data_IF_283250717467
#
_entry.id   IF_283250717467
#
_cell.length_a   1.000
_cell.length_b   1.000
_cell.length_c   1.000
_cell.angle_alpha   90.00
_cell.angle_beta   90.00
_cell.angle_gamma   90.00
#
_symmetry.space_group_name_H-M   'P 1'
#
loop_
_entity.id
_entity.type
_entity.pdbx_description
1 polymer ?
#
# COMPACT_ATOMS: atom_id res chain seq x y z
N UNK A 1 3.30 18.93 2.28
CA UNK A 1 2.81 18.17 0.31
C UNK A 1 1.20 18.91 0.02
N UNK A 2 0.41 18.65 0.65
CA UNK A 2 -0.98 19.67 0.50
C UNK A 2 -1.27 21.36 -0.09
N UNK A 3 -0.61 21.79 0.60
CA UNK A 3 0.35 23.13 0.37
C UNK A 3 0.55 23.31 -0.78
N UNK A 4 1.63 22.68 -0.96
CA UNK A 4 2.20 22.44 -1.77
C UNK A 4 1.78 22.44 -3.64
N UNK A 5 1.10 21.58 -3.32
CA UNK A 5 0.08 21.20 -4.68
C UNK A 5 -0.54 23.30 -5.87
N UNK A 6 -0.59 24.16 -4.96
CA UNK A 6 -0.98 25.15 -5.42
C UNK A 6 -0.17 26.36 -4.53
N UNK A 7 0.97 25.98 -4.13
CA UNK A 7 1.90 26.79 -3.70
C UNK A 7 2.31 28.22 -4.92
N UNK A 8 2.10 28.06 -6.29
CA UNK A 8 2.87 29.24 -7.07
C UNK A 8 1.34 29.69 -7.51
N UNK A 9 0.74 31.00 -7.66
CA UNK A 9 -0.09 31.44 -8.00
C UNK A 9 -0.81 30.80 -9.60
N UNK A 10 -1.52 30.39 -10.07
CA UNK A 10 -1.73 30.26 -11.40
C UNK A 10 -1.18 28.74 -11.41
N UNK A 11 -0.40 28.01 -11.06
CA UNK A 11 0.00 26.51 -11.39
C UNK A 11 -0.28 25.73 -10.23
N UNK A 12 -0.53 24.92 -10.91
CA UNK A 12 -0.94 23.23 -10.24
C UNK A 12 0.31 22.19 -10.29
N UNK A 13 0.68 21.74 -9.41
CA UNK A 13 1.39 20.47 -9.10
C UNK A 13 0.89 19.09 -9.00
N UNK A 14 0.35 18.68 -10.34
CA UNK A 14 -0.77 17.25 -10.15
C UNK A 14 0.49 16.32 -10.36
N UNK A 15 1.46 16.36 -10.10
CA UNK A 15 2.44 15.13 -10.43
C UNK A 15 3.39 15.60 -9.69
N UNK A 16 3.95 14.54 -8.29
CA UNK A 16 5.61 14.79 -7.07
C UNK A 16 6.61 14.64 -8.05
N UNK A 17 6.89 14.16 -9.44
CA UNK A 17 7.95 14.63 -9.89
C UNK A 17 7.97 16.82 -10.08
N UNK A 18 7.16 17.01 -10.87
CA UNK A 18 6.60 18.26 -11.34
C UNK A 18 6.96 19.51 -10.01
N UNK A 19 6.88 18.78 -8.71
CA UNK A 19 7.15 19.49 -7.67
C UNK A 19 8.79 19.42 -7.54
N UNK A 20 9.19 18.43 -7.59
CA UNK A 20 10.79 17.82 -7.64
C UNK A 20 11.50 18.76 -8.82
N UNK A 21 10.69 19.04 -9.57
CA UNK A 21 11.69 19.98 -11.28
C UNK A 21 11.21 21.08 -10.50
N UNK A 22 10.73 21.40 -9.87
CA UNK A 22 10.48 23.13 -9.62
C UNK A 22 11.55 23.40 -8.23
N UNK A 23 11.48 22.46 -7.17
CA UNK A 23 12.22 22.69 -6.18
C UNK A 23 13.79 22.52 -7.03
N UNK A 24 14.76 21.43 -7.38
CA UNK A 24 15.50 21.20 -7.57
C UNK A 24 15.87 21.56 -9.03
N UNK A 25 14.97 21.75 -9.77
CA UNK A 25 15.06 22.73 -11.91
C UNK A 25 14.75 20.90 -12.49
N UNK A 26 14.34 21.70 -13.39
CA UNK A 26 13.94 20.69 -14.15
C UNK A 26 14.77 19.34 -14.91
N UNK A 27 15.85 19.46 -14.88
CA UNK A 27 16.69 18.39 -15.18
C UNK A 27 17.00 17.63 -13.70
N UNK A 28 17.88 18.11 -12.75
CA UNK A 28 18.01 17.72 -11.58
C UNK A 28 16.81 17.03 -10.77
N UNK A 29 15.66 17.50 -10.83
CA UNK A 29 14.38 17.23 -9.91
C UNK A 29 13.64 15.98 -10.69
N UNK A 30 14.06 15.61 -12.43
CA UNK A 30 13.67 14.31 -12.79
C UNK A 30 14.81 13.44 -12.15
N UNK A 31 15.84 13.36 -12.62
CA UNK A 31 16.75 12.84 -12.10
C UNK A 31 16.65 11.93 -10.28
N UNK A 32 16.29 13.02 -9.64
CA UNK A 32 16.18 12.79 -8.47
C UNK A 32 15.44 11.99 -8.22
N UNK A 33 14.08 13.12 -8.42
CA UNK A 33 12.29 12.15 -7.86
C UNK A 33 11.73 11.36 -8.71
N UNK A 34 12.06 11.27 -9.61
CA UNK A 34 11.76 9.84 -10.87
C UNK A 34 12.10 8.76 -9.81
N UNK A 35 13.28 8.22 -9.75
CA UNK A 35 13.84 7.08 -9.34
C UNK A 35 13.16 6.51 -8.22
N UNK A 36 13.27 7.48 -7.06
CA UNK A 36 12.94 7.10 -5.96
C UNK A 36 11.19 6.81 -5.75
N UNK A 37 10.24 7.96 -6.23
CA UNK A 37 9.10 7.55 -6.46
C UNK A 37 8.92 6.41 -7.51
N UNK A 38 9.35 6.24 -8.10
CA UNK A 38 8.93 4.82 -8.87
C UNK A 38 9.78 3.47 -8.24
N UNK A 39 10.66 3.62 -7.61
CA UNK A 39 11.06 2.85 -6.26
C UNK A 39 10.02 1.85 -5.47
N UNK A 40 9.76 2.80 -5.02
CA UNK A 40 8.66 3.28 -3.85
C UNK A 40 7.17 2.31 -4.51
N UNK A 41 7.21 2.99 -5.63
CA UNK A 41 5.48 2.57 -6.22
C UNK A 41 5.58 1.06 -6.78
N UNK A 42 6.62 1.04 -7.65
CA UNK A 42 6.81 -0.77 -8.08
C UNK A 42 7.34 -1.50 -6.79
N UNK A 43 8.29 -1.52 -5.89
CA UNK A 43 8.23 -2.64 -4.67
C UNK A 43 6.99 -2.46 -4.30
N UNK A 44 5.84 -0.78 -3.77
CA UNK A 44 4.61 -0.72 -3.20
C UNK A 44 3.90 -2.19 -3.91
N UNK A 45 3.83 -2.27 -5.23
CA UNK A 45 2.93 -3.14 -5.89
C UNK A 45 3.31 -4.99 -5.76
N UNK A 46 4.53 -5.05 -6.02
CA UNK A 46 5.21 -6.17 -5.66
C UNK A 46 5.10 -6.96 -4.60
N UNK A 47 5.01 -6.14 -3.12
CA UNK A 47 4.92 -6.52 -1.63
C UNK A 47 3.39 -7.09 -1.73
N UNK A 48 2.65 -5.77 -2.39
CA UNK A 48 1.15 -6.38 -2.56
C UNK A 48 0.58 -7.44 -3.15
N UNK A 49 1.38 -7.54 -4.80
CA UNK A 49 1.24 -9.11 -5.23
C UNK A 49 1.51 -10.33 -4.40
N UNK A 50 2.67 -9.84 -3.42
CA UNK A 50 3.28 -11.31 -2.56
C UNK A 50 2.16 -11.29 -1.33
N UNK A 51 1.95 -9.79 -0.92
CA UNK A 51 0.76 -10.02 0.16
C UNK A 51 -0.39 -10.54 0.10
N UNK A 52 -0.95 -10.23 -1.01
CA UNK A 52 -2.46 -10.51 -1.43
C UNK A 52 -2.72 -12.30 -1.92
N UNK A 53 -1.42 -12.16 -2.67
CA UNK A 53 -1.30 -14.03 -2.48
C UNK A 53 -1.33 -15.51 -1.63
N UNK A 54 -0.20 -14.40 -0.47
CA UNK A 54 -0.23 -15.46 0.77
C UNK A 54 -1.35 -15.31 1.39
N UNK A 55 -1.92 -14.07 1.80
CA UNK A 55 -3.39 -14.41 2.59
C UNK A 55 -4.02 -15.26 1.50
N UNK A 56 -4.38 -15.50 -0.11
CA UNK A 56 -5.00 -16.20 0.03
C UNK A 56 -4.62 -17.37 0.28
N UNK A 57 -3.23 -18.08 0.12
CA UNK A 57 -2.63 -19.27 0.73
C UNK A 57 -3.33 -19.45 2.02
N UNK A 58 -3.17 -18.71 2.89
CA UNK A 58 -3.68 -18.56 4.18
C UNK A 58 -5.38 -18.62 4.47
N UNK A 59 -5.93 -18.23 3.51
CA UNK A 59 -7.24 -18.64 3.17
C UNK A 59 -7.68 -20.14 3.15
N UNK A 60 -7.28 -20.34 2.10
CA UNK A 60 -7.27 -21.72 1.51
C UNK A 60 -6.66 -23.10 2.54
N UNK A 61 -5.55 -22.79 2.87
CA UNK A 61 -5.43 -23.63 3.99
C UNK A 61 -5.47 -23.69 5.32
N UNK A 62 -6.43 -22.46 6.03
CA UNK A 62 -7.18 -22.51 6.80
C UNK A 62 -8.62 -23.37 6.90
N UNK A 63 -9.53 -23.28 5.39
CA UNK A 63 -10.92 -23.27 5.16
C UNK A 63 -10.78 -24.80 4.95
N UNK A 64 -9.70 -25.37 4.12
CA UNK A 64 -9.03 -26.87 3.69
C UNK A 64 -8.13 -27.44 4.28
N UNK A 65 -7.97 -27.66 5.38
CA UNK A 65 -6.53 -28.09 5.42
C UNK A 65 -6.17 -29.70 5.33
N UNK A 66 -6.69 -30.59 4.53
CA UNK A 66 -6.94 -31.83 3.72
C UNK A 66 -6.54 -31.58 2.89
N UNK A 67 -6.55 -30.14 1.92
CA UNK A 67 -6.30 -29.89 0.62
C UNK A 67 -4.90 -29.90 0.25
N UNK A 68 -4.96 -30.19 -1.18
CA UNK A 68 -3.15 -30.24 -1.86
C UNK A 68 -2.76 -28.97 -1.43
N UNK A 69 -1.25 -29.00 -0.96
CA UNK A 69 -0.52 -28.07 -0.57
C UNK A 69 -0.10 -27.64 -2.06
N UNK A 70 -0.66 -26.12 -2.67
CA UNK A 70 -0.32 -25.53 -3.59
C UNK A 70 0.62 -24.78 -3.22
N UNK A 71 1.95 -24.43 -4.25
CA UNK A 71 2.63 -22.87 -4.26
C UNK A 71 2.43 -22.01 -4.29
N UNK A 72 2.40 -21.11 -2.88
CA UNK A 72 2.33 -19.65 -2.95
C UNK A 72 2.56 -18.99 -4.26
N UNK A 73 3.25 -19.00 -5.42
CA UNK A 73 3.19 -18.66 -6.86
C UNK A 73 2.29 -18.91 -7.48
N UNK A 74 0.88 -19.29 -7.67
CA UNK A 74 -0.01 -20.13 -8.05
C UNK A 74 -0.81 -18.88 -7.24
N UNK A 75 -1.08 -18.99 -5.95
CA UNK A 75 -2.03 -17.78 -5.05
C UNK A 75 -1.46 -16.72 -5.55
N UNK A 76 -0.40 -15.93 -5.89
CA UNK A 76 0.13 -14.69 -6.88
C UNK A 76 -0.64 -14.94 -7.61
N UNK A 77 -0.46 -15.48 -8.61
CA UNK A 77 -0.88 -15.59 -10.30
C UNK A 77 -2.56 -15.24 -9.80
N UNK A 78 -2.78 -15.92 -9.28
CA UNK A 78 -4.47 -16.36 -9.20
C UNK A 78 -4.99 -14.44 -8.07
N UNK A 79 -4.14 -14.13 -7.80
CA UNK A 79 -4.32 -12.86 -7.12
C UNK A 79 -4.26 -11.88 -8.01
N UNK A 80 -3.10 -12.04 -8.90
CA UNK A 80 -2.59 -10.93 -10.23
C UNK A 80 -3.76 -10.45 -11.20
N UNK A 81 -4.86 -12.07 -11.36
CA UNK A 81 -5.34 -12.05 -12.47
C UNK A 81 -6.88 -10.74 -12.51
N UNK A 82 -7.04 -10.16 -10.71
CA UNK A 82 -7.57 -9.20 -10.75
C UNK A 82 -7.08 -8.03 -11.35
N UNK A 83 -5.37 -7.71 -10.90
CA UNK A 83 -5.16 -6.59 -11.62
C UNK A 83 -4.71 -6.50 -12.96
N UNK A 84 -4.99 -7.63 -13.85
CA UNK A 84 -5.14 -7.62 -15.06
C UNK A 84 -6.05 -6.94 -15.33
N UNK A 85 -7.40 -7.08 -14.75
CA UNK A 85 -8.92 -6.58 -15.19
C UNK A 85 -8.50 -5.11 -14.67
N UNK A 86 -8.58 -4.79 -13.42
CA UNK A 86 -8.60 -3.50 -13.02
C UNK A 86 -7.72 -2.34 -13.45
N UNK A 87 -6.78 -2.94 -13.97
CA UNK A 87 -5.36 -1.73 -14.04
C UNK A 87 -6.38 -1.08 -15.58
N UNK A 88 -7.22 -1.40 -15.90
CA UNK A 88 -8.05 -0.81 -17.42
C UNK A 88 -8.92 0.03 -17.04
N UNK A 89 -8.92 0.24 -15.35
CA UNK A 89 -9.83 1.51 -15.09
C UNK A 89 -9.52 3.01 -15.56
N UNK A 90 -9.90 3.78 -15.83
CA UNK A 90 -9.31 5.18 -16.42
C UNK A 90 -8.38 6.03 -15.32
N UNK A 91 -9.25 5.95 -14.14
CA UNK A 91 -8.38 7.05 -13.35
C UNK A 91 -8.77 6.84 -12.10
N UNK A 92 -8.23 7.36 -10.93
CA UNK A 92 -8.29 7.25 -9.38
C UNK A 92 -10.22 7.36 -9.38
N UNK A 93 -10.41 8.34 -9.78
CA UNK A 93 -12.29 8.45 -9.35
C UNK A 93 -13.10 7.10 -9.86
N UNK A 94 -12.45 6.44 -11.19
CA UNK A 94 -12.97 5.00 -11.63
C UNK A 94 -12.89 3.75 -9.96
N UNK A 95 -11.61 4.00 -9.42
CA UNK A 95 -11.36 3.16 -8.39
C UNK A 95 -11.72 3.41 -6.85
N UNK A 96 -12.81 4.54 -7.03
CA UNK A 96 -13.11 5.43 -5.72
C UNK A 96 -13.98 4.53 -5.02
N UNK A 97 -14.76 3.45 -5.49
CA UNK A 97 -15.80 2.19 -4.30
C UNK A 97 -14.56 1.33 -4.32
N UNK A 98 -13.65 0.65 -5.08
CA UNK A 98 -12.48 -0.13 -5.01
C UNK A 98 -11.86 0.20 -3.54
N UNK A 99 -11.67 1.73 -3.67
CA UNK A 99 -10.61 2.30 -2.51
C UNK A 99 -11.39 2.04 -1.34
N UNK A 100 -12.51 2.97 -1.26
CA UNK A 100 -13.58 2.76 0.00
C UNK A 100 -14.31 1.32 0.32
N UNK A 101 -14.09 0.22 -0.24
CA UNK A 101 -13.90 -1.03 0.13
C UNK A 101 -13.20 -1.56 0.55
N UNK A 102 -11.75 -1.48 0.42
CA UNK A 102 -10.11 -1.46 0.77
C UNK A 102 -10.08 -0.35 1.69
N UNK A 103 -10.23 0.39 2.05
CA UNK A 103 -10.54 1.32 3.39
C UNK A 103 -11.30 0.52 4.39
N UNK A 104 -12.59 0.02 4.61
CA UNK A 104 -13.56 -0.40 5.27
C UNK A 104 -12.68 -1.81 5.43
N UNK A 105 -12.39 -2.86 4.71
CA UNK A 105 -11.75 -3.91 4.86
C UNK A 105 -10.22 -3.61 6.11
N UNK A 106 -9.28 -2.63 5.40
CA UNK A 106 -8.47 -2.15 6.14
C UNK A 106 -8.58 -2.05 7.89
N UNK A 107 -9.77 -1.41 7.83
CA UNK A 107 -10.43 -1.11 9.37
C UNK A 107 -11.07 -2.25 9.67
N UNK A 108 -11.41 -3.27 9.07
CA UNK A 108 -11.82 -4.77 9.76
C UNK A 108 -10.82 -5.44 9.89
N UNK A 109 -10.03 -6.04 9.26
CA UNK A 109 -9.03 -6.67 9.94
C UNK A 109 -7.82 -6.66 10.65
N UNK A 110 -7.91 -5.02 11.11
CA UNK A 110 -6.79 -4.37 11.95
C UNK A 110 -7.58 -4.47 13.32
N UNK A 111 -8.81 -4.60 13.20
CA UNK A 111 -9.64 -4.09 14.68
C UNK A 111 -9.96 -6.10 15.06
N UNK A 112 -10.23 -7.12 13.95
CA UNK A 112 -9.94 -8.09 14.33
C UNK A 112 -8.52 -8.37 14.63
N UNK A 113 -7.40 -8.23 14.33
CA UNK A 113 -6.08 -8.35 14.57
C UNK A 113 -5.55 -7.91 16.22
N UNK A 114 -5.91 -6.92 16.72
CA UNK A 114 -5.73 -6.47 17.95
C UNK A 114 -7.35 -6.72 18.84
N UNK A 115 -8.32 -6.66 18.75
CA UNK A 115 -8.97 -7.52 19.48
C UNK A 115 -8.98 -9.08 20.12
N UNK A 116 -8.99 -10.05 18.74
CA UNK A 116 -8.69 -11.11 18.78
C UNK A 116 -6.98 -11.44 19.41
N UNK A 117 -6.56 -11.01 19.56
CA UNK A 117 -5.19 -10.66 20.08
C UNK A 117 -4.82 -10.28 21.95
N UNK A 118 -5.99 -9.43 22.06
CA UNK A 118 -6.56 -9.15 23.60
C UNK A 118 -7.53 -10.41 24.28
N UNK A 119 -8.14 -10.70 23.38
CA UNK A 119 -9.27 -12.13 23.80
C UNK A 119 -8.14 -13.25 23.67
N UNK A 120 -6.79 -13.43 22.84
CA UNK A 120 -5.92 -14.68 23.30
C UNK A 120 -5.27 -14.85 24.78
N UNK A 121 -5.19 -12.65 25.33
CA UNK A 121 -4.39 -13.08 26.47
C UNK A 121 -2.87 -13.04 25.99
N UNK A 122 -2.31 -12.87 27.14
CA UNK A 122 -0.87 -12.95 27.03
C UNK A 122 -0.25 -14.56 27.23
N UNK A 123 0.53 -14.51 26.36
CA UNK A 123 1.04 -15.87 26.06
C UNK A 123 2.03 -16.22 27.24
N UNK A 124 1.93 -17.70 27.46
CA UNK A 124 3.09 -18.00 28.23
C UNK A 124 4.34 -17.67 28.17
N UNK A 125 5.29 -17.52 29.29
CA UNK A 125 6.55 -17.18 29.07
C UNK A 125 7.01 -16.36 27.90
N UNK A 126 6.16 -15.33 27.79
CA UNK A 126 6.43 -14.25 27.11
C UNK A 126 7.75 -13.45 26.95
N UNK A 127 8.64 -13.33 26.11
CA UNK A 127 9.64 -12.05 26.31
C UNK A 127 9.48 -11.10 25.93
N UNK A 128 10.09 -9.89 26.08
CA UNK A 128 10.05 -8.42 25.96
C UNK A 128 11.48 -8.10 25.90
N UNK A 129 11.60 -7.27 25.15
CA UNK A 129 13.54 -6.55 25.07
C UNK A 129 13.77 -6.53 23.69
N UNK A 130 15.45 -6.73 23.48
CA UNK A 130 15.85 -7.31 21.98
C UNK A 130 16.06 -8.77 21.78
N UNK A 131 15.18 -8.71 20.32
CA UNK A 131 15.05 -10.01 19.81
C UNK A 131 16.76 -10.91 19.36
N UNK A 132 17.85 -10.26 19.09
CA UNK A 132 18.83 -10.59 18.85
C UNK A 132 19.65 -10.00 20.50
N UNK A 133 20.72 -11.59 20.75
CA UNK A 133 21.40 -11.48 21.77
C UNK A 133 22.48 -10.51 21.44
N UNK A 134 23.22 -10.06 20.26
CA UNK A 134 24.79 -9.46 19.60
C UNK A 134 24.15 -7.73 19.59
N UNK A 135 25.10 -7.05 19.69
CA UNK A 135 25.07 -5.69 19.56
C UNK A 135 24.66 -5.63 18.08
N UNK A 136 25.59 -6.45 17.00
CA UNK A 136 25.60 -6.14 15.30
C UNK A 136 24.09 -6.50 14.91
N UNK A 137 23.32 -7.89 15.62
CA UNK A 137 21.86 -8.13 15.07
C UNK A 137 21.00 -7.03 15.86
N UNK A 138 21.41 -6.44 16.75
CA UNK A 138 20.44 -5.39 17.26
C UNK A 138 20.24 -4.26 16.52
N UNK A 139 21.95 -3.69 15.98
CA UNK A 139 21.70 -3.00 15.45
C UNK A 139 20.78 -2.82 13.76
N UNK A 140 20.78 -4.05 12.80
CA UNK A 140 20.48 -4.66 11.85
C UNK A 140 18.94 -5.01 11.96
N UNK A 141 18.51 -5.12 13.23
CA UNK A 141 17.08 -5.11 13.66
C UNK A 141 16.42 -3.62 13.96
N UNK A 142 17.18 -2.65 14.40
CA UNK A 142 16.66 -1.07 14.50
C UNK A 142 16.52 -0.51 13.24
N UNK A 143 17.38 -1.02 12.26
CA UNK A 143 17.63 -0.38 10.84
C UNK A 143 16.31 -1.39 10.02
N UNK A 144 16.37 -1.90 9.93
CA UNK A 144 15.12 -2.96 9.31
C UNK A 144 13.83 -2.36 10.42
N UNK A 145 13.83 -2.28 11.36
CA UNK A 145 12.44 -1.86 11.77
C UNK A 145 11.79 -0.10 11.19
N UNK A 146 13.22 0.38 11.67
CA UNK A 146 13.05 1.84 10.75
C UNK A 146 12.81 1.89 9.79
N UNK A 147 13.20 1.20 8.69
CA UNK A 147 12.46 0.69 6.84
C UNK A 147 11.41 -0.03 7.39
N UNK A 148 10.73 -0.41 7.90
CA UNK A 148 9.43 -0.93 8.65
C UNK A 148 8.51 0.94 8.33
N UNK A 149 8.46 0.81 9.76
CA UNK A 149 8.13 2.37 9.94
C UNK A 149 7.48 3.36 9.39
N UNK A 150 8.84 3.47 8.21
CA UNK A 150 9.23 4.63 6.97
C UNK A 150 8.05 3.69 6.06
N UNK A 151 8.34 2.88 5.51
CA UNK A 151 7.23 1.96 5.07
C UNK A 151 5.52 1.98 5.13
N UNK A 152 5.62 2.02 6.14
CA UNK A 152 3.99 2.08 6.66
C UNK A 152 3.31 3.42 6.81
N UNK A 153 3.98 4.47 6.62
CA UNK A 153 3.90 6.09 6.19
C UNK A 153 4.02 6.36 5.21
N UNK A 154 4.45 5.85 4.21
CA UNK A 154 4.42 5.98 2.54
C UNK A 154 2.94 6.48 1.93
N UNK A 155 2.85 6.89 1.31
CA UNK A 155 1.98 7.54 0.45
C UNK A 155 1.61 8.94 0.17
N UNK A 156 3.31 9.48 0.48
CA UNK A 156 3.54 10.64 0.14
C UNK A 156 4.28 10.94 -0.96
N UNK A 157 4.10 10.00 -1.92
CA UNK A 157 4.69 9.88 -3.03
C UNK A 157 3.57 10.02 -4.23
N UNK A 158 2.37 9.87 -3.36
CA UNK A 158 0.74 9.74 -4.52
C UNK A 158 0.05 10.79 -4.25
N UNK A 159 0.46 11.79 -3.21
CA UNK A 159 -0.54 12.28 -2.42
C UNK A 159 -0.85 14.20 -3.30
N UNK A 160 -0.15 14.08 -4.64
CA UNK A 160 -0.45 15.23 -5.44
C UNK A 160 -1.50 14.36 -5.90
N UNK A 161 -0.98 13.56 -6.78
CA UNK A 161 -1.92 12.56 -8.05
C UNK A 161 -3.44 12.57 -7.63
N UNK A 162 -3.62 11.99 -6.08
CA UNK A 162 -4.28 12.14 -5.09
C UNK A 162 -5.63 13.47 -5.22
N UNK A 163 -4.68 14.37 -5.01
CA UNK A 163 -5.23 15.88 -4.80
C UNK A 163 -5.40 16.79 -5.99
N UNK A 164 -5.02 15.99 -6.92
CA UNK A 164 -4.82 16.34 -8.66
C UNK A 164 -6.83 15.64 -8.50
N UNK A 165 -7.16 15.09 -8.33
CA UNK A 165 -8.73 14.92 -8.64
C UNK A 165 -9.52 15.55 -7.99
N UNK A 166 -9.10 16.21 -6.92
CA UNK A 166 -10.81 17.16 -5.97
C UNK A 166 -10.49 18.53 -7.20
N UNK A 167 -11.55 19.17 -7.11
CA UNK A 167 -12.07 20.27 -7.77
C UNK A 167 -11.15 21.46 -7.14
N UNK A 168 -10.51 22.65 -7.97
CA UNK A 168 -9.86 23.42 -7.59
C UNK A 168 -10.39 24.63 -7.85
N UNK A 169 -10.59 25.25 -7.37
CA UNK A 169 -10.81 27.47 -8.09
C UNK A 169 -10.50 28.29 -6.88
N UNK A 170 -10.24 29.59 -8.08
CA UNK A 170 -9.36 30.79 -6.42
C UNK A 170 -9.82 30.85 -5.09
N UNK A 171 -11.60 30.51 -5.06
CA UNK A 171 -12.58 30.58 -4.12
C UNK A 171 -12.47 29.56 -3.61
N UNK A 172 -12.30 28.16 -3.88
CA UNK A 172 -12.13 26.89 -3.18
C UNK A 172 -10.92 26.49 -3.50
N UNK A 173 -9.68 26.06 -2.61
CA UNK A 173 -8.49 25.60 -2.80
C UNK A 173 -8.63 23.91 -2.60
N UNK A 174 -8.38 22.99 -3.79
CA UNK A 174 -8.19 21.62 -3.49
C UNK A 174 -7.64 21.59 -2.05
N UNK A 175 -6.77 22.19 -1.35
CA UNK A 175 -6.08 21.99 -0.48
C UNK A 175 -6.74 21.79 1.11
N UNK A 176 -7.70 22.81 0.71
CA UNK A 176 -8.62 22.54 1.73
C UNK A 176 -9.53 20.92 2.44
N UNK A 177 -10.41 20.67 1.06
CA UNK A 177 -11.06 19.34 1.45
C UNK A 177 -9.89 18.45 2.05
N UNK A 178 -8.46 18.61 1.12
CA UNK A 178 -7.61 17.43 0.82
C UNK A 178 -7.06 17.45 2.32
N UNK A 179 -6.88 18.63 3.00
CA UNK A 179 -5.98 18.69 4.08
C UNK A 179 -7.55 17.75 5.64
N UNK A 180 -8.14 18.05 5.17
CA UNK A 180 -9.41 17.63 6.18
C UNK A 180 -9.52 15.89 5.91
N UNK A 181 -9.28 15.33 4.48
CA UNK A 181 -9.03 14.33 4.44
C UNK A 181 -7.52 13.64 4.78
N UNK A 182 -6.96 14.01 4.44
CA UNK A 182 -5.10 14.00 5.04
C UNK A 182 -5.25 13.44 6.73
N UNK A 183 -5.97 14.79 7.49
CA UNK A 183 -6.38 13.71 8.77
C UNK A 183 -7.07 13.18 9.35
N UNK A 184 -8.27 12.86 9.05
CA UNK A 184 -9.02 12.10 9.18
C UNK A 184 -7.74 10.53 8.62
N UNK A 185 -7.56 10.58 7.44
CA UNK A 185 -6.85 9.16 6.90
C UNK A 185 -5.96 8.93 8.29
N UNK A 186 -4.68 10.24 8.56
CA UNK A 186 -4.26 9.44 9.57
C UNK A 186 -4.25 9.30 11.35
N UNK A 187 -6.11 9.82 11.50
CA UNK A 187 -6.13 9.12 12.61
C UNK A 187 -6.83 7.59 12.46
N UNK A 188 -7.24 7.46 11.37
CA UNK A 188 -7.46 5.91 10.95
C UNK A 188 -6.28 5.30 10.95
N UNK A 189 -5.30 5.50 10.31
CA UNK A 189 -3.57 4.80 10.46
C UNK A 189 -3.71 4.39 11.83
N UNK A 190 -3.60 5.56 12.88
CA UNK A 190 -2.95 5.82 14.46
C UNK A 190 -3.77 5.05 14.85
N UNK A 191 -5.30 4.61 14.69
CA UNK A 191 -6.36 3.46 15.16
C UNK A 191 -6.25 2.19 14.89
N UNK A 192 -5.58 1.97 13.67
CA UNK A 192 -5.37 0.63 12.95
C UNK A 192 -4.18 -0.13 13.17
N UNK A 193 -2.76 0.92 13.75
CA UNK A 193 -1.09 0.34 13.73
C UNK A 193 -1.22 0.57 14.99
N UNK A 194 -1.25 1.66 15.78
CA UNK A 194 -1.23 1.28 17.20
C UNK A 194 -1.11 0.37 17.83
N UNK A 195 -2.87 -0.01 17.87
CA UNK A 195 -3.54 -0.82 18.88
C UNK A 195 -2.56 -2.12 18.29
N UNK A 196 -2.45 -2.48 17.26
CA UNK A 196 -2.24 -3.73 16.28
C UNK A 196 -0.51 -4.02 16.91
N UNK A 197 0.29 -2.76 16.82
CA UNK A 197 1.56 -3.29 17.23
C UNK A 197 1.61 -2.42 18.75
N UNK A 198 0.78 -1.98 19.60
CA UNK A 198 0.78 -2.19 21.40
C UNK A 198 0.79 -3.43 22.07
N UNK A 199 -0.76 -3.65 21.39
CA UNK A 199 -1.74 -5.12 21.88
C UNK A 199 -0.86 -6.33 21.50
N UNK A 200 -0.50 -5.87 20.20
CA UNK A 200 0.56 -7.30 19.64
C UNK A 200 1.84 -7.74 20.24
N UNK A 201 2.44 -6.90 20.23
CA UNK A 201 4.10 -6.92 21.16
C UNK A 201 2.95 -7.42 22.53
N UNK A 202 2.53 -6.11 23.35
CA UNK A 202 2.38 -6.76 24.97
C UNK A 202 1.54 -8.12 24.92
N UNK A 203 0.89 -8.75 23.87
CA UNK A 203 0.23 -9.88 24.21
C UNK A 203 1.54 -11.31 23.35
N UNK A 204 1.89 -10.93 22.58
CA UNK A 204 3.23 -11.91 22.02
C UNK A 204 4.45 -11.80 22.15
N UNK A 205 5.07 -10.91 22.48
CA UNK A 205 6.39 -10.24 22.73
C UNK A 205 7.22 -11.02 21.19
N UNK A 206 8.45 -11.01 21.69
CA UNK A 206 9.11 -11.53 20.95
C UNK A 206 9.05 -12.78 19.77
N UNK A 207 7.82 -13.15 20.44
CA UNK A 207 7.50 -14.74 19.70
C UNK A 207 6.41 -13.95 18.27
N UNK A 208 5.90 -12.80 18.75
CA UNK A 208 5.20 -11.83 17.40
C UNK A 208 5.41 -12.43 15.99
N UNK A 209 4.23 -12.65 15.27
CA UNK A 209 5.30 -12.87 13.72
C UNK A 209 4.60 -11.45 12.95
N UNK A 210 5.57 -11.53 11.70
CA UNK A 210 5.40 -10.54 11.04
C UNK A 210 3.85 -10.20 10.58
N UNK A 211 3.25 -11.79 10.14
CA UNK A 211 1.71 -11.37 10.30
C UNK A 211 1.07 -11.59 11.36
N UNK A 212 0.75 -10.70 12.32
CA UNK A 212 0.02 -11.49 13.58
C UNK A 212 -1.27 -11.77 13.23
N UNK A 213 -2.03 -11.99 12.10
CA UNK A 213 -3.43 -13.08 12.24
C UNK A 213 -2.80 -14.53 12.24
N UNK A 214 -1.29 -15.08 12.19
CA UNK A 214 -0.86 -16.06 12.41
C UNK A 214 -0.81 -16.49 13.81
N UNK A 215 -0.09 -15.08 14.62
CA UNK A 215 0.15 -15.73 16.15
C UNK A 215 -1.06 -15.58 16.81
N UNK A 216 -2.35 -15.58 16.21
CA UNK A 216 -3.99 -15.54 16.84
C UNK A 216 -4.32 -17.32 16.81
N UNK A 217 -3.45 -18.26 15.78
CA UNK A 217 -3.63 -19.60 15.56
C UNK A 217 -5.52 -19.72 15.61
N UNK A 218 -6.16 -19.41 16.10
CA UNK A 218 -7.75 -19.77 16.14
C UNK A 218 -8.40 -18.72 17.06
N UNK A 219 -10.04 -18.14 16.23
CA UNK A 219 -10.84 -19.56 16.09
C UNK A 219 -10.10 -19.33 14.17
N UNK A 220 -9.94 -20.65 13.75
CA UNK A 220 -9.88 -20.52 11.97
C UNK A 220 -11.04 -19.63 11.46
N UNK A 221 -12.05 -19.67 11.25
CA UNK A 221 -13.17 -18.80 10.64
C UNK A 221 -12.50 -17.53 10.49
N UNK A 222 -12.23 -16.82 11.82
CA UNK A 222 -12.03 -15.61 11.81
C UNK A 222 -10.49 -15.15 11.35
N UNK A 223 -9.47 -16.06 11.58
CA UNK A 223 -8.33 -15.85 10.56
C UNK A 223 -8.45 -15.96 9.16
N UNK A 224 -9.56 -16.95 8.56
CA UNK A 224 -9.54 -17.10 7.74
C UNK A 224 -10.23 -15.61 6.55
N UNK A 225 -11.08 -15.53 7.57
CA UNK A 225 -12.13 -13.99 7.27
C UNK A 225 -11.20 -12.68 6.99
N UNK A 226 -10.54 -12.38 7.83
CA UNK A 226 -9.45 -11.34 7.83
C UNK A 226 -8.31 -11.58 6.45
N UNK A 227 -7.94 -12.42 6.64
CA UNK A 227 -7.06 -12.82 5.63
C UNK A 227 -7.79 -12.02 4.69
N UNK A 228 -9.24 -12.94 3.89
CA UNK A 228 -9.63 -12.36 2.92
C UNK A 228 -10.15 -10.63 2.97
N UNK A 229 -10.57 -9.98 4.12
CA UNK A 229 -10.27 -8.81 4.37
C UNK A 229 -9.35 -8.10 3.78
N UNK A 230 -7.72 -8.60 3.88
CA UNK A 230 -6.26 -7.92 3.85
C UNK A 230 -6.53 -8.40 2.03
N UNK A 231 -7.13 -9.36 1.32
CA UNK A 231 -6.87 -9.44 0.27
C UNK A 231 -7.92 -8.44 -0.43
N UNK A 232 -8.87 -7.80 0.09
CA UNK A 232 -9.66 -6.69 -0.77
C UNK A 232 -8.94 -5.56 -0.27
N UNK A 233 -8.15 -5.85 0.97
CA UNK A 233 -7.43 -4.03 1.31
C UNK A 233 -6.76 -4.07 0.06
N UNK A 234 -5.90 -5.07 -0.27
CA UNK A 234 -4.62 -5.25 -1.00
C UNK A 234 -4.88 -4.86 -2.43
N UNK A 235 -6.04 -6.12 -2.91
CA UNK A 235 -6.69 -5.22 -4.35
C UNK A 235 -7.22 -3.70 -4.71
N UNK A 236 -7.30 -3.13 -3.49
CA UNK A 236 -7.60 -1.75 -4.04
C UNK A 236 -6.11 -0.59 -3.73
N UNK A 237 -5.64 -0.84 -2.91
CA UNK A 237 -4.29 -0.14 -2.44
C UNK A 237 -3.32 -0.58 -3.70
N UNK A 238 -3.18 -1.69 -4.65
CA UNK A 238 -2.76 -1.56 -5.57
C UNK A 238 -2.91 -0.69 -6.72
N UNK A 239 -3.58 0.30 -6.97
CA UNK A 239 -4.64 0.34 -7.80
C UNK A 239 -4.29 2.36 -7.61
N UNK A 240 -4.10 2.14 -6.36
CA UNK A 240 -3.56 3.01 -6.00
C UNK A 240 -1.92 3.58 -6.50
N UNK A 241 -1.42 2.93 -6.36
CA UNK A 241 0.04 2.62 -6.54
C UNK A 241 0.99 2.66 -7.88
N UNK A 242 -0.43 1.94 -8.69
CA UNK A 242 -0.50 1.38 -10.12
C UNK A 242 -0.53 2.79 -10.71
N UNK A 243 -1.69 3.38 -10.79
CA UNK A 243 -2.31 4.44 -11.73
C UNK A 243 -1.02 5.47 -11.90
N UNK A 244 -0.15 6.17 -10.95
CA UNK A 244 0.53 7.31 -11.34
C UNK A 244 1.84 6.53 -11.94
N UNK A 245 2.51 5.54 -12.11
CA UNK A 245 3.16 4.31 -12.86
C UNK A 245 3.10 4.72 -14.50
N UNK A 246 1.41 4.05 -14.55
CA UNK A 246 0.80 3.58 -15.88
C UNK A 246 0.73 5.28 -16.66
N UNK A 247 0.64 6.33 -15.80
CA UNK A 247 0.69 7.59 -16.08
C UNK A 247 2.13 8.49 -16.66
N UNK A 248 2.51 7.70 -16.01
CA UNK A 248 4.34 7.92 -16.05
C UNK A 248 5.02 7.69 -17.10
N UNK A 249 4.50 6.03 -17.68
CA UNK A 249 5.14 5.17 -18.38
C UNK A 249 4.65 5.64 -20.23
N UNK A 250 3.23 5.93 -19.82
CA UNK A 250 2.05 6.14 -20.91
C UNK A 250 2.79 7.51 -21.10
N UNK A 251 3.30 8.85 -20.48
CA UNK A 251 3.57 9.87 -20.91
C UNK A 251 4.81 9.97 -21.70
N UNK A 252 6.20 8.61 -20.59
CA UNK A 252 6.93 8.75 -21.49
C UNK A 252 7.04 8.41 -23.14
N UNK A 253 6.53 7.32 -23.46
CA UNK A 253 5.73 6.66 -24.80
C UNK A 253 5.69 7.88 -25.47
N UNK A 254 4.41 8.48 -25.09
CA UNK A 254 3.62 9.60 -25.85
C UNK A 254 4.66 10.54 -26.15
N UNK A 255 5.22 11.43 -25.10
CA UNK A 255 5.59 12.88 -25.42
C UNK A 255 7.41 12.88 -25.57
N UNK A 256 8.11 11.51 -25.11
CA UNK A 256 9.42 11.28 -25.49
C UNK A 256 9.84 10.67 -26.31
N UNK A 257 9.18 9.40 -26.20
CA UNK A 257 9.37 8.45 -27.70
C UNK A 257 8.25 8.51 -28.86
N UNK A 258 7.30 9.60 -28.69
CA UNK A 258 6.91 9.79 -29.68
C UNK A 258 6.02 8.72 -30.54
N UNK A 259 5.25 7.85 -29.89
CA UNK A 259 4.19 6.80 -29.63
C UNK A 259 2.81 7.56 -29.48
N UNK A 260 2.06 6.78 -31.04
CA UNK A 260 0.84 7.20 -31.03
C UNK A 260 -0.28 6.82 -29.95
N UNK A 261 -1.06 7.82 -29.20
CA UNK A 261 -1.65 7.63 -27.82
C UNK A 261 -3.01 6.84 -28.30
N UNK A 262 -2.72 5.34 -28.33
CA UNK A 262 -3.66 4.13 -28.61
C UNK A 262 -4.07 3.39 -27.86
N UNK A 263 -5.77 2.99 -28.16
CA UNK A 263 -5.88 1.96 -26.95
C UNK A 263 -5.13 0.69 -26.28
N UNK A 264 -4.51 0.16 -27.66
CA UNK A 264 -3.22 -0.97 -27.67
C UNK A 264 -2.03 -0.69 -27.05
N UNK A 265 -1.71 0.33 -27.26
CA UNK A 265 -0.47 0.91 -26.30
C UNK A 265 -0.75 0.82 -24.95
N UNK A 266 -2.21 1.45 -24.36
CA UNK A 266 -2.55 1.74 -23.50
C UNK A 266 -2.39 0.42 -22.56
N UNK A 267 -3.19 -0.75 -23.32
CA UNK A 267 -3.59 -2.21 -23.30
C UNK A 267 -2.19 -2.66 -22.88
N UNK A 268 -1.11 -2.45 -23.54
CA UNK A 268 -0.22 -3.18 -23.75
C UNK A 268 0.97 -2.93 -22.77
N UNK A 269 1.28 -1.51 -22.34
CA UNK A 269 2.04 -0.77 -21.40
C UNK A 269 1.62 -1.72 -19.79
N UNK A 270 0.22 -1.40 -19.38
CA UNK A 270 -0.34 -1.77 -18.09
C UNK A 270 -0.52 -3.14 -17.98
N UNK A 271 -0.92 -4.03 -18.56
CA UNK A 271 -0.69 -5.50 -18.70
C UNK A 271 0.66 -6.16 -18.40
N UNK A 272 1.54 -5.30 -19.62
CA UNK A 272 3.20 -5.53 -19.24
C UNK A 272 3.56 -5.04 -17.74
N UNK A 273 2.93 -4.02 -17.41
CA UNK A 273 3.76 -3.63 -15.66
C UNK A 273 3.26 -4.29 -14.91
N UNK A 274 1.80 -4.88 -14.94
CA UNK A 274 0.67 -6.16 -14.08
C UNK A 274 1.63 -7.11 -14.24
N UNK A 275 2.15 -7.85 -15.32
CA UNK A 275 3.10 -9.39 -15.37
C UNK A 275 4.36 -9.81 -14.83
N UNK A 276 5.19 -7.75 -14.74
CA UNK A 276 6.18 -7.63 -14.04
C UNK A 276 6.06 -7.45 -12.54
N UNK A 277 5.42 -7.18 -12.19
CA UNK A 277 5.44 -6.88 -10.27
C UNK A 277 4.56 -8.14 -9.75
#
# INVERSE_FOLDING_TARGET
MVEMHEMVPGKRFDRYHELGQHAFGKKLGLYIVVPQQLVVEVATNIVYMVTGGTSLKKFHDSVCPSCKNIKLTYFIMIFASVHFVLSHLPDFNSISGVSLAAAVMSFSYSTISWAASIDKGVQKNVEYGYKSHSTAGTVFDFFNTLGTVAFAYAGHNVVLEIQATIPSSPEKPSKVPMWRGVVVAYIVVALCYFPVAFIGYWIFGNDVNGDILISLEKPVWLIAMANMFVVIHVIGSYQIYAMPVFDMIETLLVKKMKFEPTTPLRFIVRNVYVGKC
#
